data_IF_583787324204
#
_entry.id   IF_583787324204
#
_cell.length_a   1.000
_cell.length_b   1.000
_cell.length_c   1.000
_cell.angle_alpha   90.00
_cell.angle_beta   90.00
_cell.angle_gamma   90.00
#
_symmetry.space_group_name_H-M   'P 1'
#
loop_
_entity.id
_entity.type
_entity.pdbx_description
1 polymer ?
#
# COMPACT_ATOMS: atom_id res chain seq x y z
N UNK A 1 4.26 -0.04 10.07
CA UNK A 1 4.84 1.54 9.63
C UNK A 1 5.18 1.88 8.22
N UNK A 2 5.21 3.23 7.53
CA UNK A 2 5.75 3.81 6.33
C UNK A 2 7.01 3.41 6.37
N UNK A 3 7.61 3.13 5.07
CA UNK A 3 8.90 2.53 4.38
C UNK A 3 8.95 3.06 2.80
N UNK A 4 10.05 3.87 2.73
CA UNK A 4 10.40 4.82 1.58
C UNK A 4 10.54 3.80 0.54
N UNK A 5 10.45 4.30 -0.71
CA UNK A 5 10.65 3.54 -1.61
C UNK A 5 12.63 2.80 -2.26
N UNK A 6 12.57 1.89 -2.62
CA UNK A 6 13.56 0.98 -2.02
C UNK A 6 13.78 -0.26 -3.29
N UNK A 7 13.39 0.47 -4.78
CA UNK A 7 13.63 -0.46 -6.46
C UNK A 7 14.95 -1.36 -5.78
N UNK A 8 15.07 -2.51 -6.67
CA UNK A 8 16.05 -3.30 -7.21
C UNK A 8 16.65 -2.73 -8.32
N UNK A 9 18.66 -2.18 -7.84
CA UNK A 9 19.15 -2.50 -9.00
C UNK A 9 18.49 -2.62 -10.51
N UNK A 10 18.87 -1.96 -11.81
CA UNK A 10 18.34 -2.55 -12.64
C UNK A 10 16.96 -2.79 -13.09
N UNK A 11 15.75 -2.68 -12.32
CA UNK A 11 14.65 -3.54 -13.10
C UNK A 11 14.33 -2.05 -13.67
N UNK A 12 14.46 -0.95 -13.74
CA UNK A 12 14.18 -0.30 -14.29
C UNK A 12 12.71 1.20 -13.35
N UNK A 13 12.60 1.90 -13.65
CA UNK A 13 11.13 2.41 -13.72
C UNK A 13 9.73 2.05 -12.69
N UNK A 14 9.95 2.14 -11.51
CA UNK A 14 8.96 1.69 -10.42
C UNK A 14 7.60 2.63 -10.45
N UNK A 15 6.75 2.33 -10.15
CA UNK A 15 5.59 3.37 -9.67
C UNK A 15 4.96 3.28 -8.38
N UNK A 16 4.82 4.16 -7.84
CA UNK A 16 4.53 4.69 -6.36
C UNK A 16 3.38 5.12 -6.39
N UNK A 17 1.88 3.95 -5.73
CA UNK A 17 0.82 4.86 -6.27
C UNK A 17 -0.03 5.30 -4.31
N UNK A 18 -0.69 5.79 -4.38
CA UNK A 18 -1.00 6.54 -3.06
C UNK A 18 -2.26 6.22 -3.24
N UNK A 19 -3.32 6.07 -2.75
CA UNK A 19 -4.78 5.71 -2.59
C UNK A 19 -5.61 6.16 -1.66
N UNK A 20 -6.51 6.96 -1.48
CA UNK A 20 -7.03 7.69 -0.59
C UNK A 20 -8.94 7.23 -0.97
N UNK A 21 -9.21 6.42 0.18
CA UNK A 21 -10.61 5.72 0.35
C UNK A 21 -11.62 6.32 1.86
N UNK A 22 -12.97 6.57 0.77
CA UNK A 22 -14.06 6.60 2.08
C UNK A 22 -14.12 5.01 2.75
N UNK A 23 -14.20 5.00 3.97
CA UNK A 23 -14.89 4.02 4.68
C UNK A 23 -16.39 4.10 4.99
N UNK A 24 -16.86 2.94 4.57
CA UNK A 24 -18.46 2.85 5.15
C UNK A 24 -18.32 2.23 6.71
N UNK A 25 -17.33 1.49 7.28
CA UNK A 25 -17.37 1.11 8.38
C UNK A 25 -16.24 1.78 9.34
N UNK A 26 -16.34 1.83 10.84
CA UNK A 26 -15.40 2.32 11.04
C UNK A 26 -13.78 1.72 10.83
N UNK A 27 -12.43 2.23 10.61
CA UNK A 27 -11.54 1.82 10.33
C UNK A 27 -11.43 0.32 11.27
N UNK A 28 -11.14 -0.89 10.99
CA UNK A 28 -10.65 -2.04 11.74
C UNK A 28 -9.77 -1.52 12.68
N UNK A 29 -9.66 -1.64 13.84
CA UNK A 29 -8.55 -1.88 14.85
C UNK A 29 -7.80 -2.81 14.25
N UNK A 30 -6.73 -2.37 13.40
CA UNK A 30 -6.31 -3.79 12.64
C UNK A 30 -4.47 -3.76 13.47
N UNK A 31 -4.49 -4.57 14.37
CA UNK A 31 -3.43 -5.47 15.17
C UNK A 31 -2.44 -5.36 14.79
N UNK A 32 -2.58 -5.62 13.14
CA UNK A 32 -0.85 -5.54 12.43
C UNK A 32 -0.45 -4.12 11.99
N UNK A 33 0.16 -3.32 12.98
CA UNK A 33 1.08 -2.64 12.37
C UNK A 33 2.33 -3.66 11.73
N UNK A 34 2.66 -3.38 10.47
CA UNK A 34 4.09 -4.26 9.92
C UNK A 34 4.78 -3.50 10.49
N UNK A 35 5.78 -3.56 11.15
CA UNK A 35 7.06 -2.93 11.54
C UNK A 35 8.07 -3.07 10.50
N UNK A 36 8.66 -1.94 10.18
CA UNK A 36 10.10 -1.85 8.85
C UNK A 36 10.41 -3.13 8.83
N UNK A 37 11.09 -3.76 10.17
CA UNK A 37 12.14 -4.58 10.06
C UNK A 37 10.98 -5.64 9.84
N UNK A 38 10.12 -5.98 9.69
CA UNK A 38 9.08 -7.33 9.10
C UNK A 38 8.89 -7.25 7.42
N UNK A 39 9.97 -6.72 6.85
CA UNK A 39 9.37 -6.75 5.42
C UNK A 39 9.06 -7.40 4.14
N UNK A 40 9.09 -8.90 5.05
CA UNK A 40 8.68 -10.12 4.50
C UNK A 40 7.40 -10.24 4.05
N UNK A 41 6.67 -9.98 5.02
CA UNK A 41 4.97 -9.78 4.99
C UNK A 41 4.45 -8.69 4.67
N UNK A 42 5.46 -7.53 4.04
CA UNK A 42 4.85 -6.40 2.95
C UNK A 42 4.53 -7.43 1.12
N UNK A 43 4.94 -8.54 1.13
CA UNK A 43 5.01 -8.82 -0.30
C UNK A 43 3.56 -9.23 -0.46
N UNK A 44 3.29 -9.15 -2.08
CA UNK A 44 1.47 -9.96 -2.47
C UNK A 44 0.28 -9.13 -1.60
N UNK A 45 0.77 -7.52 -1.44
CA UNK A 45 -0.63 -6.95 -0.76
C UNK A 45 -1.82 -7.45 -2.62
N UNK A 46 -2.84 -7.86 -1.89
CA UNK A 46 -3.49 -7.46 -2.98
C UNK A 46 -4.94 -6.71 -2.52
N UNK A 47 -4.43 -5.62 -3.58
CA UNK A 47 -5.76 -4.06 -3.13
C UNK A 47 -6.93 -4.33 -3.57
N UNK A 48 -7.43 -5.22 -4.34
CA UNK A 48 -9.11 -5.11 -4.81
C UNK A 48 -9.78 -6.26 -3.90
N UNK A 49 -8.77 -6.84 -3.03
CA UNK A 49 -9.57 -7.59 -1.41
C UNK A 49 -9.58 -7.04 -0.26
N UNK A 50 -8.27 -6.02 -0.64
CA UNK A 50 -8.48 -5.11 0.61
C UNK A 50 -9.56 -4.30 0.36
N UNK A 51 -9.90 -3.64 -1.28
CA UNK A 51 -10.74 -2.38 -0.78
C UNK A 51 -12.31 -3.26 -0.66
N UNK A 52 -12.60 -4.76 -1.15
CA UNK A 52 -14.13 -5.44 -0.94
C UNK A 52 -13.45 -5.83 0.61
N UNK A 53 -13.31 -6.17 1.08
CA UNK A 53 -13.17 -6.72 2.50
C UNK A 53 -13.64 -5.21 3.28
N UNK A 54 -13.15 -4.47 3.28
CA UNK A 54 -13.49 -3.24 3.96
C UNK A 54 -14.41 -2.42 3.27
N UNK A 55 -15.19 -2.35 2.61
CA UNK A 55 -16.01 -1.64 1.65
C UNK A 55 -15.49 -0.50 1.63
N UNK A 56 -14.51 -0.28 0.82
CA UNK A 56 -13.93 1.19 0.26
C UNK A 56 -14.31 2.02 -1.01
N UNK A 57 -14.44 2.80 -0.73
CA UNK A 57 -14.98 3.49 -2.38
C UNK A 57 -13.41 4.79 -2.15
N UNK A 58 -12.61 4.74 -3.57
CA UNK A 58 -11.79 5.53 -4.07
C UNK A 58 -12.66 6.61 -4.00
N UNK A 59 -11.29 7.55 -3.24
CA UNK A 59 -11.69 9.31 -3.76
C UNK A 59 -11.07 10.05 -4.41
N UNK A 60 -9.33 9.68 -4.28
CA UNK A 60 -8.40 10.28 -5.17
C UNK A 60 -6.90 9.13 -4.99
N UNK A 61 -6.49 9.71 -6.01
CA UNK A 61 -5.15 8.68 -6.44
C UNK A 61 -4.02 9.68 -6.97
N UNK A 62 -2.93 9.04 -6.27
CA UNK A 62 -1.85 10.13 -7.19
C UNK A 62 -0.60 9.24 -7.33
N UNK A 63 0.22 9.31 -7.91
CA UNK A 63 1.53 8.29 -7.95
C UNK A 63 3.03 8.94 -8.44
N UNK A 64 3.94 8.15 -8.02
CA UNK A 64 5.31 9.20 -8.69
C UNK A 64 6.13 8.15 -9.06
N UNK A 65 6.81 8.06 -9.75
CA UNK A 65 8.24 7.08 -10.53
C UNK A 65 9.32 7.06 -9.58
N UNK A 66 10.27 6.02 -9.54
CA UNK A 66 11.46 5.93 -8.76
C UNK A 66 12.10 5.32 -9.42
N UNK A 67 13.26 5.16 -9.75
CA UNK A 67 14.53 4.80 -10.90
C UNK A 67 15.26 3.54 -10.10
N UNK A 68 15.49 2.63 -10.01
CA UNK A 68 16.49 1.57 -9.53
C UNK A 68 18.08 1.11 -9.88
#
# INVERSE_FOLDING_TARGET
>A
DYQGPAPPSGTGPHQYIFLLYKSAIPAPQHDASIAVSDSGKRKQFHLRKFEHDFQLQLIAATSYTVIG
#
